data_IF_767394824552
#
_entry.id   IF_767394824552
#
_cell.length_a   1.000
_cell.length_b   1.000
_cell.length_c   1.000
_cell.angle_alpha   90.00
_cell.angle_beta   90.00
_cell.angle_gamma   90.00
#
_symmetry.space_group_name_H-M   'P 1'
#
loop_
_entity.id
_entity.type
_entity.pdbx_description
1 polymer ?
#
# COMPACT_ATOMS: atom_id res chain seq x y z
N UNK A 1 -8.53 19.03 -6.94
CA UNK A 1 -9.12 18.32 -5.59
C UNK A 1 -8.93 16.90 -5.89
N UNK A 2 -8.51 16.29 -4.59
CA UNK A 2 -8.29 14.94 -5.14
C UNK A 2 -10.10 14.06 -4.69
N UNK A 3 -10.25 12.68 -4.91
CA UNK A 3 -11.23 12.19 -4.62
C UNK A 3 -10.96 11.06 -3.67
N UNK A 4 -11.12 10.80 -2.27
CA UNK A 4 -10.87 9.66 -1.94
C UNK A 4 -11.82 9.28 -0.71
N UNK A 5 -12.31 7.88 -0.48
CA UNK A 5 -13.08 7.51 0.35
C UNK A 5 -12.51 7.29 1.21
N UNK A 6 -13.15 6.60 2.63
CA UNK A 6 -13.22 4.85 3.35
C UNK A 6 -14.06 4.26 2.86
N UNK A 7 -13.32 2.95 3.25
CA UNK A 7 -13.75 1.22 2.51
C UNK A 7 -13.71 0.48 3.60
N UNK A 8 -14.57 -0.81 3.05
CA UNK A 8 -14.55 -1.87 3.78
C UNK A 8 -13.53 -2.74 3.69
N UNK A 9 -12.63 -2.63 5.04
CA UNK A 9 -10.85 -3.29 4.67
C UNK A 9 -10.91 -4.55 4.88
N UNK A 10 -10.15 -5.25 4.05
CA UNK A 10 -10.35 -6.77 4.24
C UNK A 10 -8.79 -6.49 5.32
N UNK A 11 -9.07 -7.03 6.47
CA UNK A 11 -7.56 -7.11 7.09
C UNK A 11 -7.97 -8.57 8.18
N UNK A 12 -6.41 -8.94 8.69
CA UNK A 12 -6.61 -9.57 9.70
C UNK A 12 -7.64 -10.14 10.78
N UNK A 13 -8.04 -10.81 11.71
CA UNK A 13 -7.95 -10.79 13.34
C UNK A 13 -6.99 -10.33 14.16
N UNK A 14 -6.87 -9.62 14.54
CA UNK A 14 -5.97 -8.77 15.89
C UNK A 14 -5.07 -9.96 16.25
N UNK A 15 -5.47 -10.91 16.65
CA UNK A 15 -4.17 -12.18 17.04
C UNK A 15 -3.51 -13.06 15.96
N UNK A 16 -3.85 -12.48 14.70
CA UNK A 16 -2.73 -12.96 13.19
C UNK A 16 -2.32 -11.78 12.94
N UNK A 17 -2.61 -10.59 12.77
CA UNK A 17 -2.01 -9.40 12.19
C UNK A 17 -0.58 -9.66 12.65
N UNK A 18 0.53 -9.72 13.40
CA UNK A 18 1.97 -9.60 13.35
C UNK A 18 2.23 -11.03 12.44
N UNK A 19 1.23 -12.03 12.66
CA UNK A 19 2.06 -13.22 11.71
C UNK A 19 1.61 -12.95 9.98
N UNK A 20 0.88 -12.07 9.64
CA UNK A 20 -0.13 -11.88 8.33
C UNK A 20 0.80 -11.02 7.69
N UNK A 21 1.02 -9.59 8.65
CA UNK A 21 1.88 -8.82 7.99
C UNK A 21 3.27 -9.56 7.38
N UNK A 22 3.74 -9.01 6.44
CA UNK A 22 4.92 -9.16 5.96
C UNK A 22 5.72 -7.44 5.42
N UNK A 23 7.38 -8.21 4.63
CA UNK A 23 7.82 -7.13 4.14
C UNK A 23 7.23 -6.98 2.52
N UNK A 24 7.55 -5.58 1.74
CA UNK A 24 6.97 -5.26 0.33
C UNK A 24 6.97 -6.41 -0.41
N UNK A 25 6.54 -7.01 -1.04
CA UNK A 25 6.74 -7.86 -2.61
C UNK A 25 7.96 -7.64 -3.09
N UNK A 26 8.82 -5.98 -3.35
CA UNK A 26 9.96 -5.78 -3.69
C UNK A 26 11.45 -5.77 -3.59
N UNK A 27 11.21 -5.92 -2.09
CA UNK A 27 12.57 -5.79 -1.11
C UNK A 27 13.26 -7.49 -1.10
N UNK A 28 12.35 -8.32 -1.33
CA UNK A 28 12.37 -9.84 -0.84
C UNK A 28 12.58 -10.40 -2.51
N UNK A 29 13.85 -11.47 -2.90
CA UNK A 29 13.90 -11.95 -3.72
C UNK A 29 12.55 -13.82 -3.05
N UNK A 30 12.43 -14.73 -4.16
CA UNK A 30 11.12 -15.77 -4.03
C UNK A 30 12.17 -16.67 -3.23
N UNK A 31 13.19 -16.71 -2.48
CA UNK A 31 14.36 -17.53 -1.90
C UNK A 31 14.18 -16.91 -0.67
N UNK A 32 14.60 -15.56 -0.37
CA UNK A 32 14.12 -15.15 0.60
C UNK A 32 12.97 -14.86 1.12
N UNK A 33 11.89 -14.95 0.36
CA UNK A 33 10.38 -14.57 0.82
C UNK A 33 9.90 -16.11 1.06
N UNK A 34 10.18 -17.24 0.52
CA UNK A 34 10.17 -19.08 0.78
C UNK A 34 10.62 -18.70 2.40
N UNK A 35 11.67 -18.39 3.12
CA UNK A 35 12.83 -18.78 3.81
C UNK A 35 11.80 -17.74 5.11
N UNK A 36 11.19 -16.39 4.74
CA UNK A 36 10.93 -16.27 5.98
C UNK A 36 8.69 -16.16 5.85
N UNK A 37 8.38 -16.68 4.77
CA UNK A 37 7.29 -17.02 5.01
C UNK A 37 6.68 -18.02 6.41
N UNK A 38 5.90 -17.41 6.92
CA UNK A 38 5.24 -18.49 7.77
C UNK A 38 4.08 -18.60 7.43
N UNK A 39 2.99 -19.72 7.84
CA UNK A 39 1.79 -20.48 7.87
C UNK A 39 0.33 -19.54 7.33
N UNK A 40 0.85 -18.17 7.76
CA UNK A 40 -0.32 -17.02 7.44
C UNK A 40 0.69 -15.61 6.67
N UNK A 41 1.97 -15.90 6.54
CA UNK A 41 2.28 -14.62 6.08
C UNK A 41 1.35 -14.11 4.74
N UNK A 42 1.71 -12.97 4.51
CA UNK A 42 0.71 -12.00 3.69
C UNK A 42 1.57 -12.54 2.11
N UNK A 43 2.89 -12.94 2.26
CA UNK A 43 3.44 -13.39 1.12
C UNK A 43 3.10 -14.65 0.11
N UNK A 44 2.36 -15.32 0.68
CA UNK A 44 1.59 -16.63 0.18
C UNK A 44 0.83 -15.93 -1.02
N UNK A 45 0.24 -14.68 -0.39
CA UNK A 45 -0.66 -13.69 -1.81
C UNK A 45 0.35 -13.04 -2.71
N UNK A 46 1.21 -12.53 -1.82
CA UNK A 46 2.24 -11.45 -3.19
C UNK A 46 3.22 -11.73 -3.77
N UNK A 47 3.48 -12.67 -3.46
CA UNK A 47 4.73 -13.72 -3.94
C UNK A 47 4.30 -15.53 -3.66
N UNK A 48 3.02 -15.38 -4.51
CA UNK A 48 2.51 -17.23 -4.62
C UNK A 48 3.82 -17.90 -5.17
N UNK A 49 4.55 -17.56 -6.16
CA UNK A 49 5.65 -18.38 -6.07
C UNK A 49 6.17 -19.36 -5.55
N UNK A 50 6.50 -18.50 -3.70
CA UNK A 50 7.08 -19.72 -3.20
C UNK A 50 6.49 -20.67 -2.42
N UNK A 51 4.69 -20.85 -2.66
CA UNK A 51 4.02 -22.19 -2.43
C UNK A 51 4.79 -23.36 -3.60
N UNK A 52 5.56 -23.39 -4.56
CA UNK A 52 5.70 -24.36 -5.04
C UNK A 52 7.09 -25.11 -4.75
N UNK A 53 7.36 -26.46 -5.29
CA UNK A 53 8.70 -26.88 -5.27
C UNK A 53 9.03 -27.52 -6.65
N UNK A 54 10.17 -27.26 -6.87
CA UNK A 54 10.69 -25.98 -7.09
C UNK A 54 9.59 -24.75 -7.25
N UNK A 55 10.60 -23.52 -6.71
CA UNK A 55 9.97 -22.12 -6.87
C UNK A 55 9.48 -22.00 -8.41
N UNK A 56 7.90 -21.63 -8.77
CA UNK A 56 7.91 -21.22 -9.65
C UNK A 56 8.34 -20.02 -10.61
N UNK A 57 8.10 -20.25 -11.62
CA UNK A 57 8.43 -18.37 -12.47
C UNK A 57 7.25 -17.74 -11.86
N UNK A 58 7.58 -16.64 -11.17
CA UNK A 58 6.81 -15.74 -10.51
C UNK A 58 5.74 -14.87 -11.83
N UNK A 59 6.17 -15.49 -13.00
CA UNK A 59 5.25 -14.32 -14.19
C UNK A 59 4.07 -15.30 -14.39
N UNK A 60 4.47 -17.05 -14.54
CA UNK A 60 3.79 -17.57 -15.20
C UNK A 60 2.07 -17.83 -14.56
N UNK A 61 1.14 -18.30 -14.96
CA UNK A 61 -0.49 -18.05 -15.05
C UNK A 61 -0.70 -18.79 -13.57
N UNK A 62 0.00 -19.85 -13.78
CA UNK A 62 0.00 -20.75 -12.48
C UNK A 62 0.21 -20.30 -11.05
N UNK A 63 1.22 -19.69 -11.26
CA UNK A 63 1.33 -18.58 -9.85
C UNK A 63 0.49 -17.46 -9.66
N UNK A 64 -0.35 -16.65 -10.94
CA UNK A 64 -1.29 -16.02 -10.51
C UNK A 64 -2.61 -16.40 -10.36
N UNK A 65 -3.06 -18.23 -10.45
CA UNK A 65 -3.98 -18.55 -10.31
C UNK A 65 -3.91 -18.80 -8.26
N UNK A 66 -2.46 -19.43 -8.20
CA UNK A 66 -2.44 -19.38 -6.50
C UNK A 66 -2.41 -18.18 -5.81
N UNK A 67 -2.25 -17.13 -6.49
CA UNK A 67 -2.62 -15.81 -5.35
C UNK A 67 -4.30 -15.53 -5.10
N UNK A 68 -5.03 -15.97 -6.29
CA UNK A 68 -6.26 -16.03 -6.17
C UNK A 68 -6.65 -16.98 -5.32
N UNK A 69 -6.72 -18.12 -5.42
CA UNK A 69 -6.72 -19.59 -4.46
C UNK A 69 -6.40 -19.07 -2.93
N UNK A 70 -5.42 -19.04 -2.49
CA UNK A 70 -5.19 -18.36 -1.23
C UNK A 70 -5.41 -17.35 -0.63
N UNK A 71 -5.77 -15.97 -1.81
CA UNK A 71 -6.86 -15.05 -0.98
C UNK A 71 -7.78 -15.62 -0.71
N UNK A 72 -8.83 -16.23 -1.81
CA UNK A 72 -10.19 -17.05 -1.53
C UNK A 72 -10.03 -17.42 -0.21
N UNK A 73 -8.96 -18.30 0.10
CA UNK A 73 -9.11 -19.70 1.19
C UNK A 73 -8.61 -18.66 2.32
N UNK A 74 -7.85 -17.73 2.73
CA UNK A 74 -7.74 -17.44 4.13
C UNK A 74 -8.80 -16.09 3.75
N UNK A 75 -10.17 -15.67 3.35
CA UNK A 75 -11.39 -15.24 3.67
C UNK A 75 -11.59 -16.23 4.21
N UNK A 76 -11.96 -17.84 3.57
CA UNK A 76 -13.00 -18.77 3.96
C UNK A 76 -12.61 -19.33 4.99
N UNK A 77 -11.10 -19.02 5.57
CA UNK A 77 -10.29 -19.35 7.06
C UNK A 77 -10.74 -19.10 8.07
N UNK A 78 -10.86 -17.72 7.73
CA UNK A 78 -11.05 -16.61 9.10
C UNK A 78 -9.89 -15.51 8.93
N UNK A 79 -8.96 -15.99 8.22
CA UNK A 79 -7.46 -15.61 8.16
C UNK A 79 -7.50 -14.11 8.09
N UNK A 80 -8.22 -13.22 6.97
CA UNK A 80 -8.84 -12.04 6.79
C UNK A 80 -10.30 -12.14 6.70
N UNK A 81 -10.77 -11.04 7.58
CA UNK A 81 -12.09 -10.43 7.45
C UNK A 81 -12.29 -9.09 7.20
N UNK A 82 -13.63 -8.91 6.15
CA UNK A 82 -14.25 -7.58 5.89
C UNK A 82 -14.74 -7.11 6.94
N UNK A 83 -14.45 -5.61 6.85
CA UNK A 83 -15.25 -4.47 7.77
C UNK A 83 -16.58 -4.70 7.21
N UNK A 84 -17.64 -4.57 7.97
CA UNK A 84 -19.15 -4.28 7.43
C UNK A 84 -19.50 -3.04 7.15
N UNK A 85 -18.35 -2.11 7.61
CA UNK A 85 -18.47 -0.47 7.46
C UNK A 85 -17.46 -0.27 6.87
N UNK A 86 -17.65 0.90 5.83
CA UNK A 86 -16.76 2.05 5.71
C UNK A 86 -16.17 2.73 6.65
N UNK A 87 -14.40 2.61 6.21
CA UNK A 87 -13.64 3.59 7.74
C UNK A 87 -12.31 3.85 6.92
N UNK A 88 -11.99 4.95 7.15
CA UNK A 88 -10.67 5.45 6.91
C UNK A 88 -9.65 4.67 8.30
N UNK A 89 -8.86 4.25 8.02
CA UNK A 89 -8.06 3.66 9.27
C UNK A 89 -6.42 4.22 9.25
N UNK A 90 -6.06 4.72 10.71
CA UNK A 90 -4.92 5.31 10.85
C UNK A 90 -3.64 4.49 11.29
N UNK A 91 -2.49 4.43 10.30
CA UNK A 91 -1.74 3.58 10.04
C UNK A 91 -0.46 4.54 10.78
N UNK A 92 -0.02 3.95 12.00
CA UNK A 92 1.73 4.71 12.25
C UNK A 92 2.81 2.83 12.59
N UNK A 93 4.06 3.81 12.14
CA UNK A 93 4.95 3.05 11.45
C UNK A 93 6.55 3.47 12.59
N UNK A 94 6.50 2.88 13.51
CA UNK A 94 7.80 3.35 14.36
C UNK A 94 9.28 2.54 14.00
N UNK A 95 10.08 3.61 13.84
CA UNK A 95 11.18 3.33 13.65
C UNK A 95 12.55 4.04 14.29
N UNK A 96 13.90 3.33 14.72
CA UNK A 96 14.21 3.73 15.39
C UNK A 96 13.68 4.68 16.90
N UNK A 97 12.93 4.47 16.79
CA UNK A 97 12.31 5.74 18.11
C UNK A 97 11.43 6.47 17.90
N UNK A 98 11.40 6.57 16.49
CA UNK A 98 10.27 8.02 15.71
C UNK A 98 9.22 7.30 15.00
N UNK A 99 8.10 7.34 15.66
CA UNK A 99 6.76 7.16 14.76
C UNK A 99 6.45 8.34 14.06
N UNK A 100 6.13 7.73 12.64
CA UNK A 100 5.11 8.53 11.97
C UNK A 100 3.78 8.07 11.69
N UNK A 101 2.59 8.78 11.08
CA UNK A 101 1.31 8.43 11.05
C UNK A 101 0.68 8.72 10.13
N UNK A 102 -0.16 7.76 9.04
CA UNK A 102 -0.71 8.10 8.32
C UNK A 102 -1.94 7.32 8.14
N UNK A 103 -2.81 7.53 6.81
CA UNK A 103 -4.18 7.38 7.14
C UNK A 103 -4.17 6.53 5.71
N UNK A 104 -5.16 5.45 5.83
CA UNK A 104 -5.03 4.21 4.48
C UNK A 104 -6.29 4.98 4.55
N UNK A 105 -6.64 4.88 3.01
CA UNK A 105 -7.79 5.63 2.25
C UNK A 105 -8.11 4.94 1.02
N UNK A 106 -9.18 5.25 0.00
CA UNK A 106 -9.14 4.57 -1.56
C UNK A 106 -8.75 5.72 -2.08
N UNK A 107 -8.39 6.04 -2.94
CA UNK A 107 -7.94 6.73 -4.07
C UNK A 107 -8.23 6.93 -5.23
N UNK A 108 -9.32 7.89 -5.80
CA UNK A 108 -9.51 7.70 -7.26
C UNK A 108 -8.94 7.43 -8.59
N UNK A 109 -9.35 6.81 -9.64
CA UNK A 109 -7.80 6.53 -10.31
C UNK A 109 -7.72 7.11 -11.32
N UNK A 110 -8.39 8.14 -11.71
CA UNK A 110 -8.65 9.48 -12.40
C UNK A 110 -7.65 11.07 -12.04
N UNK A 111 -7.44 10.72 -10.45
CA UNK A 111 -6.92 11.60 -9.79
C UNK A 111 -5.37 11.41 -10.20
N UNK A 112 -4.64 10.30 -10.83
CA UNK A 112 -3.68 9.63 -11.00
C UNK A 112 -3.58 10.06 -12.64
N UNK A 113 -4.86 9.80 -13.48
CA UNK A 113 -4.44 10.28 -14.80
C UNK A 113 -4.60 11.52 -15.31
N UNK A 114 -5.29 12.60 -14.40
CA UNK A 114 -5.35 14.23 -14.65
C UNK A 114 -4.26 14.67 -13.97
N UNK A 115 -3.26 14.02 -13.19
CA UNK A 115 -2.38 14.57 -12.40
C UNK A 115 -2.55 15.34 -10.85
N UNK A 116 -3.73 15.28 -10.86
CA UNK A 116 -3.95 15.28 -9.36
C UNK A 116 -2.97 14.68 -8.13
N UNK A 117 -2.87 13.31 -8.50
CA UNK A 117 -1.75 12.52 -7.52
C UNK A 117 -0.61 12.23 -8.36
N UNK A 118 0.57 13.43 -8.07
CA UNK A 118 1.88 13.55 -8.62
C UNK A 118 2.89 12.38 -8.23
N UNK A 119 3.77 12.28 -9.67
CA UNK A 119 4.52 11.31 -9.91
C UNK A 119 5.95 11.65 -10.25
N UNK A 120 6.96 11.01 -9.65
CA UNK A 120 8.47 11.72 -10.27
C UNK A 120 9.49 10.33 -10.57
N UNK A 121 8.31 9.38 -10.67
CA UNK A 121 9.29 8.64 -11.40
C UNK A 121 8.55 8.03 -13.06
N UNK A 122 9.56 7.44 -14.33
CA UNK A 122 8.51 6.67 -14.76
C UNK A 122 8.20 5.40 -14.81
N UNK A 123 7.40 4.44 -14.71
CA UNK A 123 7.49 3.33 -14.77
C UNK A 123 7.62 2.73 -15.98
N UNK A 124 7.90 1.17 -15.07
CA UNK A 124 8.11 0.14 -16.68
C UNK A 124 7.35 -0.43 -16.77
N UNK A 125 6.95 -0.79 -18.47
CA UNK A 125 5.79 -1.63 -18.64
C UNK A 125 5.77 -2.95 -17.88
N UNK A 126 6.60 -3.88 -18.46
CA UNK A 126 6.38 -5.27 -17.66
C UNK A 126 6.15 -5.39 -15.99
N UNK A 127 6.85 -4.58 -15.32
CA UNK A 127 6.47 -4.60 -14.11
C UNK A 127 5.21 -4.12 -13.73
N UNK A 128 4.29 -3.08 -14.99
CA UNK A 128 2.83 -2.23 -14.86
C UNK A 128 2.37 -3.71 -14.79
N UNK A 129 2.32 -4.47 -15.80
CA UNK A 129 1.20 -5.44 -16.63
C UNK A 129 1.19 -6.48 -15.48
N UNK A 130 2.44 -7.19 -15.09
CA UNK A 130 2.35 -7.92 -14.12
C UNK A 130 1.74 -7.79 -12.59
N UNK A 131 1.72 -6.39 -12.12
CA UNK A 131 0.79 -5.80 -11.18
C UNK A 131 -0.43 -5.63 -11.44
N UNK A 132 -0.73 -5.45 -12.75
CA UNK A 132 -1.95 -5.81 -13.24
C UNK A 132 -2.58 -6.70 -13.23
N UNK A 133 -1.98 -7.75 -13.60
CA UNK A 133 -2.79 -9.15 -13.88
C UNK A 133 -3.04 -9.77 -12.30
N UNK A 134 -2.17 -9.21 -11.45
CA UNK A 134 -2.65 -9.45 -9.72
C UNK A 134 -3.81 -8.77 -9.61
N UNK A 135 -4.04 -7.68 -10.07
CA UNK A 135 -5.12 -6.66 -9.07
C UNK A 135 -6.41 -7.31 -9.75
N UNK A 136 -6.42 -7.58 -11.54
CA UNK A 136 -7.75 -8.00 -12.08
C UNK A 136 -8.04 -9.28 -11.84
N UNK A 137 -7.10 -10.17 -11.62
CA UNK A 137 -7.07 -11.67 -10.85
C UNK A 137 -7.60 -11.71 -9.45
N UNK A 138 -7.28 -10.93 -8.65
CA UNK A 138 -7.05 -11.32 -7.32
C UNK A 138 -8.65 -9.77 -7.19
N UNK A 139 -9.57 -9.16 -7.82
CA UNK A 139 -10.11 -8.20 -7.89
C UNK A 139 -10.42 -7.11 -6.49
N UNK A 140 -8.74 -6.78 -6.06
CA UNK A 140 -8.34 -6.20 -5.11
C UNK A 140 -7.01 -5.83 -4.70
N UNK A 141 -6.48 -4.65 -4.29
CA UNK A 141 -5.67 -3.78 -4.33
C UNK A 141 -4.97 -4.27 -3.01
N UNK A 142 -4.27 -5.38 -3.00
CA UNK A 142 -3.51 -6.01 -1.79
C UNK A 142 -2.55 -5.12 -1.28
N UNK A 143 -1.17 -4.53 -1.88
CA UNK A 143 -0.76 -3.99 -1.16
C UNK A 143 -0.69 -2.27 -1.28
N UNK A 144 -1.13 -1.75 -0.54
CA UNK A 144 -1.48 -0.40 -0.21
C UNK A 144 -0.20 0.79 -1.07
N UNK A 145 -0.39 1.53 -1.53
CA UNK A 145 0.66 2.62 -2.02
C UNK A 145 0.85 3.73 -1.23
N UNK A 146 2.13 4.16 -1.10
CA UNK A 146 2.44 5.15 -0.16
C UNK A 146 2.27 6.48 -0.83
N UNK A 147 1.70 7.44 -0.09
CA UNK A 147 1.52 8.83 -1.06
C UNK A 147 2.13 9.85 0.45
N UNK A 148 2.07 11.07 -0.02
CA UNK A 148 2.22 12.12 1.24
C UNK A 148 1.34 13.31 0.48
N UNK A 149 0.98 14.38 1.23
CA UNK A 149 0.03 15.35 1.00
C UNK A 149 0.43 16.63 1.93
N UNK A 150 0.14 18.01 1.53
CA UNK A 150 1.09 18.89 2.46
C UNK A 150 -0.05 18.90 3.61
N UNK A 151 0.48 19.51 4.37
CA UNK A 151 0.35 19.56 6.06
C UNK A 151 -1.52 19.97 6.05
N UNK A 152 -2.60 19.63 6.90
CA UNK A 152 -3.09 19.84 7.12
C UNK A 152 -3.62 20.06 8.84
N UNK A 153 -4.16 21.25 9.52
CA UNK A 153 -3.96 20.97 11.09
C UNK A 153 -4.86 20.30 11.44
N UNK A 154 -6.06 20.57 10.50
CA UNK A 154 -7.43 19.71 10.78
C UNK A 154 -7.38 17.93 10.78
N UNK A 155 -6.88 17.94 9.88
CA UNK A 155 -6.40 16.32 9.58
C UNK A 155 -5.56 15.63 11.14
N UNK A 156 -4.75 16.49 11.27
CA UNK A 156 -3.66 16.19 11.83
C UNK A 156 -4.40 16.05 13.11
N UNK A 157 -5.13 17.09 13.62
CA UNK A 157 -6.04 17.21 15.02
C UNK A 157 -6.79 15.61 15.09
N UNK A 158 -7.49 15.17 13.93
CA UNK A 158 -8.22 14.03 14.15
C UNK A 158 -7.00 13.06 14.24
N UNK A 159 -6.57 12.97 13.78
CA UNK A 159 -5.37 11.71 14.24
C UNK A 159 -5.12 11.74 15.23
N UNK A 160 -4.66 13.04 15.88
CA UNK A 160 -3.96 12.59 17.35
C UNK A 160 -5.45 12.26 18.12
N UNK A 161 -6.19 13.23 18.15
CA UNK A 161 -7.74 12.47 18.81
C UNK A 161 -7.80 11.07 18.94
N UNK A 162 -8.02 10.16 17.68
CA UNK A 162 -8.30 9.18 17.49
C UNK A 162 -7.27 8.08 17.98
N UNK A 163 -5.87 8.68 17.99
CA UNK A 163 -4.54 7.62 18.50
C UNK A 163 -4.77 8.15 19.68
N UNK A 164 -5.10 9.05 20.44
CA UNK A 164 -5.17 8.95 22.05
C UNK A 164 -6.34 8.67 23.16
N UNK A 165 -7.29 9.17 22.00
CA UNK A 165 -8.75 8.09 23.24
C UNK A 165 -8.99 7.09 22.76
N UNK A 166 -8.39 5.87 21.88
CA UNK A 166 -8.52 5.10 21.82
C UNK A 166 -6.82 3.82 21.78
N UNK A 167 -7.45 3.11 22.38
CA UNK A 167 -6.12 1.62 22.22
C UNK A 167 -6.15 1.74 20.30
N UNK A 168 -4.57 1.12 20.06
CA UNK A 168 -4.76 0.56 18.96
C UNK A 168 -5.83 -0.95 18.80
N UNK A 169 -6.30 -1.05 17.52
CA UNK A 169 -7.08 -2.36 16.91
C UNK A 169 -5.72 -3.38 16.79
N UNK A 170 -4.68 -3.00 16.17
CA UNK A 170 -3.10 -3.82 16.06
C UNK A 170 -2.00 -2.68 16.82
N UNK A 171 -1.28 -3.51 17.43
CA UNK A 171 0.47 -3.30 18.45
C UNK A 171 0.89 -4.40 18.17
N UNK A 172 1.91 -3.95 16.96
CA UNK A 172 3.11 -5.17 17.33
C UNK A 172 4.60 -4.63 16.81
N UNK A 173 5.71 -5.62 17.26
CA UNK A 173 6.98 -5.01 16.46
C UNK A 173 7.19 -6.18 15.22
N UNK A 174 7.41 -6.03 14.21
CA UNK A 174 7.93 -6.62 13.40
C UNK A 174 9.03 -7.68 13.31
N UNK A 175 9.84 -8.63 12.89
CA UNK A 175 10.87 -8.96 13.19
C UNK A 175 11.86 -8.27 12.11
N UNK A 176 12.15 -7.13 11.70
CA UNK A 176 13.07 -6.21 11.38
C UNK A 176 12.97 -4.46 12.27
N UNK A 177 12.17 -4.75 13.61
CA UNK A 177 12.21 -4.35 15.22
C UNK A 177 11.17 -3.04 14.51
N UNK A 178 10.92 -2.90 13.41
CA UNK A 178 9.35 -1.51 13.07
C UNK A 178 8.24 -2.05 14.28
N UNK A 179 7.80 -0.84 14.51
CA UNK A 179 6.72 -0.81 15.59
C UNK A 179 5.56 -0.40 14.07
N UNK A 180 4.54 -1.52 14.04
CA UNK A 180 2.98 -1.24 13.55
C UNK A 180 1.86 -0.99 14.58
N UNK A 181 1.30 0.37 13.96
CA UNK A 181 0.18 0.38 14.71
C UNK A 181 -1.17 0.87 13.86
N UNK A 182 -2.06 0.77 14.37
CA UNK A 182 -3.00 0.79 13.56
C UNK A 182 -4.60 1.09 14.61
N UNK A 183 -5.23 1.94 13.54
CA UNK A 183 -6.74 2.44 14.15
C UNK A 183 -8.06 2.24 13.21
N UNK A 184 -8.74 1.55 13.83
CA UNK A 184 -9.67 1.69 12.73
C UNK A 184 -10.71 3.42 12.99
N UNK A 185 -11.11 4.02 12.28
CA UNK A 185 -11.98 5.40 12.27
C UNK A 185 -13.57 4.81 12.71
N UNK A 186 -14.13 4.70 13.60
CA UNK A 186 -15.18 4.12 14.28
C UNK A 186 -16.21 4.93 13.66
N UNK A 187 -16.09 6.53 14.17
CA UNK A 187 -16.23 7.35 13.90
C UNK A 187 -17.58 8.09 12.75
N UNK A 188 -18.06 7.99 11.98
CA UNK A 188 -19.48 8.26 10.81
C UNK A 188 -18.86 9.74 10.78
N UNK A 189 -18.96 10.47 11.71
CA UNK A 189 -18.65 12.23 11.09
C UNK A 189 -16.96 11.92 10.91
N UNK A 190 -16.62 11.47 12.01
CA UNK A 190 -14.96 11.70 11.51
C UNK A 190 -14.95 11.00 10.12
N UNK A 191 -15.31 10.41 9.87
CA UNK A 191 -14.83 9.82 8.26
C UNK A 191 -15.28 10.76 6.73
N UNK A 192 -16.68 11.13 7.38
CA UNK A 192 -16.94 12.18 6.86
C UNK A 192 -16.40 13.44 7.10
N UNK A 193 -15.69 13.94 8.02
CA UNK A 193 -14.82 14.96 7.85
C UNK A 193 -13.86 14.80 7.34
N UNK A 194 -13.51 13.79 7.43
CA UNK A 194 -11.46 13.25 6.65
C UNK A 194 -12.16 13.44 4.73
N UNK A 195 -12.90 12.81 4.79
CA UNK A 195 -13.38 13.13 3.46
C UNK A 195 -13.71 14.51 2.57
N UNK A 196 -14.00 15.47 3.67
CA UNK A 196 -14.16 16.90 3.05
C UNK A 196 -12.63 17.22 3.45
N UNK A 197 -12.14 17.24 3.96
CA UNK A 197 -10.80 18.03 4.33
C UNK A 197 -9.77 17.70 3.02
N UNK A 198 -9.74 16.06 2.58
CA UNK A 198 -8.85 15.59 1.63
C UNK A 198 -9.27 16.28 0.33
N UNK A 199 -10.92 16.47 0.03
CA UNK A 199 -11.14 17.49 -1.03
C UNK A 199 -10.62 18.79 -0.78
N UNK A 200 -9.68 19.32 0.33
CA UNK A 200 -9.32 20.36 0.04
C UNK A 200 -7.93 20.59 -0.34
N UNK A 201 -7.64 19.21 -0.64
CA UNK A 201 -6.03 19.05 -0.51
C UNK A 201 -5.70 19.40 -2.11
N UNK A 202 -4.57 20.08 -2.47
CA UNK A 202 -4.69 20.46 -3.99
C UNK A 202 -3.89 19.23 -4.94
N UNK A 203 -3.44 18.45 -3.88
CA UNK A 203 -2.44 17.12 -4.83
C UNK A 203 -1.75 16.25 -3.65
N UNK A 204 -2.05 14.76 -3.76
CA UNK A 204 -1.09 14.05 -3.61
C UNK A 204 0.13 13.69 -4.51
N UNK A 205 1.34 13.02 -3.80
CA UNK A 205 2.60 13.00 -4.54
C UNK A 205 2.78 11.48 -3.96
N UNK A 206 3.59 10.83 -4.74
CA UNK A 206 3.82 9.05 -4.94
C UNK A 206 4.90 9.15 -4.27
N UNK A 207 5.22 8.89 -3.05
CA UNK A 207 6.14 8.92 -2.14
C UNK A 207 7.15 7.46 -2.67
N UNK A 208 6.07 6.08 -2.31
CA UNK A 208 6.95 4.85 -3.05
C UNK A 208 5.30 4.31 -3.42
N UNK A 209 5.93 3.25 -4.67
CA UNK A 209 4.76 1.95 -5.15
C UNK A 209 4.12 2.93 -6.71
N UNK A 210 5.30 3.79 -6.59
CA UNK A 210 4.48 3.84 -8.43
C UNK A 210 3.60 3.01 -9.86
N UNK A 211 4.85 1.69 -9.84
CA UNK A 211 4.29 0.72 -10.44
C UNK A 211 2.88 0.00 -10.17
N UNK A 212 2.31 0.37 -8.59
CA UNK A 212 1.03 -0.49 -8.00
C UNK A 212 0.26 0.67 -8.36
N UNK A 213 0.49 2.11 -8.27
CA UNK A 213 -0.32 3.06 -8.34
C UNK A 213 -0.77 2.90 -10.02
N UNK A 214 0.19 3.00 -10.86
CA UNK A 214 0.12 2.81 -12.72
C UNK A 214 -1.06 1.90 -12.92
N UNK A 215 -0.85 0.79 -12.34
CA UNK A 215 -1.22 -0.49 -12.38
C UNK A 215 -2.78 -0.65 -11.88
N UNK A 216 -3.49 -0.22 -10.97
CA UNK A 216 -4.06 0.18 -10.48
C UNK A 216 -5.37 0.98 -11.32
N UNK A 217 -4.55 2.33 -11.84
CA UNK A 217 -5.40 3.45 -12.23
C UNK A 217 -5.43 2.88 -14.29
N UNK A 218 -4.47 1.81 -14.56
CA UNK A 218 -4.90 1.17 -15.50
C UNK A 218 -5.99 0.83 -15.63
N UNK A 219 -6.09 -0.28 -14.54
CA UNK A 219 -7.38 -1.34 -14.43
C UNK A 219 -8.29 -1.19 -14.16
N UNK A 220 -8.55 -0.21 -13.55
CA UNK A 220 -9.89 0.89 -13.33
C UNK A 220 -10.16 1.31 -14.44
N UNK A 221 -9.33 1.93 -15.51
CA UNK A 221 -9.49 2.52 -16.78
C UNK A 221 -10.26 1.83 -17.52
N UNK A 222 -9.82 0.56 -17.69
CA UNK A 222 -10.22 -0.57 -18.00
C UNK A 222 -11.39 -1.28 -18.03
N UNK A 223 -11.65 -1.33 -16.67
CA UNK A 223 -12.95 -1.44 -16.67
C UNK A 223 -13.89 -0.71 -16.59
N UNK A 224 -13.55 0.56 -16.60
CA UNK A 224 -14.08 1.55 -16.64
C UNK A 224 -15.16 1.67 -18.38
N UNK A 225 -14.19 1.33 -19.19
CA UNK A 225 -14.50 1.20 -20.45
C UNK A 225 -15.50 0.08 -20.71
N UNK A 226 -15.01 -0.83 -20.02
CA UNK A 226 -15.81 -2.21 -20.17
C UNK A 226 -17.31 -2.07 -19.75
N UNK A 227 -17.63 -1.36 -18.60
CA UNK A 227 -18.72 -0.82 -17.96
C UNK A 227 -20.02 0.56 -18.81
N UNK A 228 -20.75 -0.22 -19.60
CA UNK A 228 -21.21 0.69 -20.47
C UNK A 228 -22.60 1.98 -19.67
N UNK A 229 -22.77 0.96 -18.16
CA UNK A 229 -23.18 2.09 -16.96
C UNK A 229 -22.19 2.26 -16.04
N UNK A 230 -21.37 3.14 -16.35
CA UNK A 230 -20.13 3.35 -15.49
C UNK A 230 -20.37 4.88 -14.73
N UNK A 231 -20.70 5.11 -13.83
CA UNK A 231 -20.86 6.28 -12.78
C UNK A 231 -20.04 7.21 -12.43
N UNK A 232 -18.58 6.54 -11.80
CA UNK A 232 -17.73 7.06 -11.64
C UNK A 232 -17.71 6.50 -10.19
N UNK A 233 -18.03 6.17 -9.46
CA UNK A 233 -18.41 5.57 -7.93
C UNK A 233 -18.58 4.00 -7.78
N UNK A 234 -18.41 3.07 -8.76
CA UNK A 234 -17.87 2.14 -8.57
C UNK A 234 -16.67 1.70 -7.79
N UNK A 235 -16.68 0.55 -6.99
CA UNK A 235 -15.29 0.32 -6.02
C UNK A 235 -13.86 0.09 -7.24
N UNK A 236 -14.01 0.12 -8.20
CA UNK A 236 -13.27 -0.21 -9.64
C UNK A 236 -12.01 1.05 -9.83
N UNK A 237 -13.19 2.30 -9.47
CA UNK A 237 -12.49 3.55 -9.34
C UNK A 237 -11.36 3.57 -8.43
N UNK A 238 -11.53 3.02 -7.48
CA UNK A 238 -10.30 3.47 -6.07
C UNK A 238 -9.45 2.32 -5.72
N UNK A 239 -8.37 2.94 -5.89
CA UNK A 239 -7.78 1.68 -5.14
C UNK A 239 -6.69 2.29 -3.67
N UNK A 240 -6.26 1.38 -3.31
CA UNK A 240 -6.15 1.08 -1.99
C UNK A 240 -4.35 2.30 -1.77
N UNK A 241 -4.44 2.97 -0.90
CA UNK A 241 -2.74 3.96 -0.82
C UNK A 241 -3.13 4.41 0.78
N UNK A 242 -2.07 4.25 1.69
CA UNK A 242 -1.54 4.75 3.00
C UNK A 242 -0.79 6.62 2.48
N UNK A 243 -1.54 7.31 3.25
CA UNK A 243 -0.83 8.41 2.96
C UNK A 243 -0.51 9.68 4.14
N UNK A 244 0.59 10.03 4.36
CA UNK A 244 1.08 10.74 5.27
C UNK A 244 1.41 12.41 5.21
N UNK A 245 1.41 12.99 5.89
CA UNK A 245 1.37 14.75 5.91
C UNK A 245 3.01 14.90 5.85
N UNK A 246 3.48 15.46 4.95
CA UNK A 246 5.26 15.75 4.67
C UNK A 246 5.55 16.48 5.65
N UNK A 247 5.42 16.49 7.31
CA UNK A 247 6.17 17.00 8.00
C UNK A 247 6.02 15.39 8.52
N UNK A 248 5.24 14.05 8.79
CA UNK A 248 5.52 13.12 9.23
C UNK A 248 6.75 12.28 8.24
N UNK A 249 7.12 12.68 6.52
CA UNK A 249 8.04 11.94 6.34
C UNK A 249 9.98 12.66 6.47
N UNK A 250 10.25 11.50 6.53
CA UNK A 250 11.84 11.80 6.39
C UNK A 250 12.38 11.05 5.24
N UNK A 251 13.16 11.99 4.15
CA UNK A 251 13.59 11.74 3.25
C UNK A 251 15.23 11.49 3.54
N UNK A 252 15.81 10.12 3.06
CA UNK A 252 16.99 9.44 3.78
C UNK A 252 17.48 9.40 2.12
N UNK A 253 18.43 9.41 2.14
CA UNK A 253 19.94 9.49 0.77
C UNK A 253 19.68 8.08 0.44
N UNK A 254 19.29 7.51 -1.35
CA UNK A 254 19.93 6.36 -1.62
C UNK A 254 20.95 6.36 -2.18
N UNK A 255 22.05 5.86 -0.93
CA UNK A 255 23.28 5.64 -1.16
C UNK A 255 23.26 4.62 -1.87
N UNK A 256 24.26 4.49 -2.88
CA UNK A 256 25.35 3.28 -3.91
C UNK A 256 26.31 3.44 -3.60
N UNK A 257 26.56 1.98 -2.69
CA UNK A 257 27.71 1.75 -2.45
C UNK A 257 28.77 1.14 -3.70
N UNK A 258 30.03 1.55 -3.88
CA UNK A 258 30.93 1.60 -4.95
C UNK A 258 32.03 0.49 -4.12
N UNK A 259 32.29 -0.60 -4.55
CA UNK A 259 33.21 -1.86 -3.53
C UNK A 259 34.54 -1.21 -3.89
N UNK A 260 34.59 -0.65 -4.92
CA UNK A 260 36.25 -0.43 -5.40
C UNK A 260 36.18 0.57 -6.77
N UNK A 261 36.94 1.43 -6.72
CA UNK A 261 36.80 2.58 -7.16
C UNK A 261 38.30 2.97 -8.84
N UNK A 262 38.63 1.40 -8.46
CA UNK A 262 39.36 0.86 -9.91
C UNK A 262 39.82 2.27 -10.47
N UNK A 263 40.64 2.64 -9.52
CA UNK A 263 41.47 3.86 -9.93
C UNK A 263 40.90 5.28 -9.86
N UNK A 264 39.49 5.53 -10.03
CA UNK A 264 38.89 6.80 -10.16
C UNK A 264 39.12 7.43 -8.99
N UNK A 265 39.39 8.52 -8.77
CA UNK A 265 39.04 9.58 -7.79
C UNK A 265 37.33 10.12 -6.88
N UNK A 266 37.84 10.12 -5.80
CA UNK A 266 36.45 10.37 -5.18
C UNK A 266 35.67 11.65 -6.17
N UNK A 267 36.27 12.43 -6.80
CA UNK A 267 35.63 13.82 -7.43
C UNK A 267 35.00 13.44 -8.15
N UNK A 268 34.66 12.36 -8.96
CA UNK A 268 33.66 11.25 -10.12
C UNK A 268 32.59 10.54 -9.57
N UNK A 269 33.00 10.57 -8.22
CA UNK A 269 31.69 10.04 -7.38
C UNK A 269 30.69 10.84 -7.14
N UNK A 270 31.04 12.06 -7.25
CA UNK A 270 29.61 13.68 -7.04
C UNK A 270 29.03 14.09 -8.19
N UNK A 271 29.78 13.39 -9.35
CA UNK A 271 29.14 14.07 -10.87
C UNK A 271 28.09 12.82 -11.32
N UNK A 272 27.65 11.79 -10.89
CA UNK A 272 26.77 10.96 -10.70
C UNK A 272 25.82 10.90 -10.53
N UNK A 273 24.50 12.02 -10.08
CA UNK A 273 23.55 12.77 -9.21
C UNK A 273 22.92 13.35 -10.17
#
# INVERSE_FOLDING_TARGET
>A
MVKVKPFCGIRPPKEYAAEVASRPYDVLNSVEAKAEATERSLLHIIKPEIDFDPIADEHSEEVYQKAMENFRLWKERGWLEQDSEEHYYIYAQTMEGRTQYGIAMCCHFEDYLSGAIKKHELTRPDKEEDRMIHVRNQKANIEPVFFTYPDNDEINAIVESVVKDNEPDYDFTAADGFGHHFWVVRSKELNNRLTELFAGIPALYVADGHHRTAAAARVGQERMKANPNHTGEEEYCYFLAVTFPASQLRIIDYNRVVKDLNGLYLQLVVFLY
#
